data_IF_382953854073
#
_entry.id   IF_382953854073
#
_cell.length_a   1.000
_cell.length_b   1.000
_cell.length_c   1.000
_cell.angle_alpha   90.00
_cell.angle_beta   90.00
_cell.angle_gamma   90.00
#
_symmetry.space_group_name_H-M   'P 1'
#
loop_
_entity.id
_entity.type
_entity.pdbx_description
1 polymer ?
#
# COMPACT_ATOMS: atom_id res chain seq x y z
N UNK A 1 -31.59 -22.98 51.29
CA UNK A 1 -31.12 -21.96 50.38
C UNK A 1 -29.82 -22.28 49.49
N UNK A 2 -30.47 -22.47 48.18
CA UNK A 2 -29.59 -22.79 47.28
C UNK A 2 -29.05 -21.79 46.26
N UNK A 3 -28.13 -21.33 45.96
CA UNK A 3 -27.57 -19.68 45.09
C UNK A 3 -27.17 -20.72 43.96
N UNK A 4 -27.91 -20.52 42.94
CA UNK A 4 -27.54 -21.19 42.09
C UNK A 4 -26.49 -19.90 40.73
N UNK A 5 -25.33 -20.24 41.37
CA UNK A 5 -24.48 -19.70 39.63
C UNK A 5 -24.41 -19.91 38.22
N UNK A 6 -24.99 -18.77 37.86
CA UNK A 6 -25.13 -18.68 36.25
C UNK A 6 -23.88 -18.46 35.81
N UNK A 7 -23.74 -19.16 34.81
CA UNK A 7 -21.64 -18.85 34.19
C UNK A 7 -22.20 -18.02 33.07
N UNK A 8 -21.83 -16.82 33.00
CA UNK A 8 -21.70 -16.00 32.22
C UNK A 8 -20.61 -16.21 31.11
N UNK A 9 -21.06 -16.49 29.88
CA UNK A 9 -20.61 -17.23 28.23
C UNK A 9 -20.14 -16.34 27.99
N UNK A 10 -18.67 -15.45 27.88
CA UNK A 10 -18.33 -14.12 27.14
C UNK A 10 -17.92 -15.03 26.09
N UNK A 11 -18.82 -14.63 24.93
CA UNK A 11 -18.24 -14.98 23.36
C UNK A 11 -17.94 -13.47 22.71
N UNK A 12 -16.17 -14.15 22.83
CA UNK A 12 -15.31 -13.12 22.08
C UNK A 12 -15.33 -13.25 20.59
N UNK A 13 -16.03 -11.85 20.27
CA UNK A 13 -15.90 -11.60 18.74
C UNK A 13 -14.19 -11.52 18.08
N UNK A 14 -14.21 -12.11 17.68
CA UNK A 14 -12.88 -12.60 16.90
C UNK A 14 -13.16 -11.44 15.47
N UNK A 15 -13.12 -10.09 15.65
CA UNK A 15 -12.56 -9.17 14.46
C UNK A 15 -11.23 -9.90 13.40
N UNK A 16 -11.79 -10.69 12.32
CA UNK A 16 -10.59 -11.05 11.63
C UNK A 16 -10.65 -9.90 10.38
N UNK A 17 -9.81 -9.31 10.79
CA UNK A 17 -9.05 -7.94 9.96
C UNK A 17 -8.92 -9.18 8.77
N UNK A 18 -9.99 -8.49 7.76
CA UNK A 18 -9.61 -8.67 6.19
C UNK A 18 -8.60 -8.16 5.65
N UNK A 19 -7.18 -9.39 5.82
CA UNK A 19 -6.21 -8.83 5.42
C UNK A 19 -5.95 -8.95 3.61
N UNK A 20 -5.39 -8.24 3.22
CA UNK A 20 -5.68 -8.50 1.17
C UNK A 20 -5.35 -9.68 0.64
N UNK A 21 -6.26 -10.75 -0.03
CA UNK A 21 -5.52 -11.67 -0.49
C UNK A 21 -4.60 -11.36 -1.71
N UNK A 22 -3.94 -12.16 -1.76
CA UNK A 22 -2.82 -12.29 -3.30
C UNK A 22 -3.70 -13.12 -4.54
N UNK A 23 -3.31 -12.59 -5.37
CA UNK A 23 -3.75 -13.67 -6.17
C UNK A 23 -3.53 -14.80 -6.39
N UNK A 24 -4.29 -16.13 -6.87
CA UNK A 24 -3.40 -17.92 -6.59
C UNK A 24 -2.39 -17.67 -7.49
N UNK A 25 -1.54 -18.17 -6.98
CA UNK A 25 -0.17 -18.62 -7.99
C UNK A 25 1.05 -17.62 -6.72
N UNK A 26 0.25 -16.48 -6.20
CA UNK A 26 1.27 -15.37 -5.62
C UNK A 26 1.71 -15.75 -4.38
N UNK A 27 3.25 -16.05 -3.98
CA UNK A 27 4.14 -15.81 -3.09
C UNK A 27 3.71 -15.16 -1.90
N UNK A 28 2.71 -14.59 -0.98
CA UNK A 28 2.87 -12.94 -0.80
C UNK A 28 3.98 -12.60 0.24
N UNK A 29 5.00 -14.09 1.20
CA UNK A 29 6.30 -13.49 2.12
C UNK A 29 6.94 -13.48 0.83
N UNK A 30 7.20 -14.07 -0.49
CA UNK A 30 8.52 -13.99 -0.85
C UNK A 30 8.20 -12.40 -2.15
N UNK A 31 6.41 -12.03 -1.89
CA UNK A 31 6.24 -10.57 -2.12
C UNK A 31 7.14 -9.26 -1.25
N UNK A 32 6.72 -9.71 -0.12
CA UNK A 32 7.06 -9.14 0.86
C UNK A 32 8.95 -8.51 0.92
N UNK A 33 9.44 -10.15 0.72
CA UNK A 33 10.97 -9.97 1.12
C UNK A 33 11.34 -8.93 -0.06
N UNK A 34 10.90 -9.78 -1.73
CA UNK A 34 11.33 -8.70 -2.87
C UNK A 34 11.03 -6.88 -2.66
N UNK A 35 10.13 -6.10 -1.78
CA UNK A 35 9.24 -5.53 -2.01
C UNK A 35 10.59 -4.26 -0.90
N UNK A 36 10.94 -5.47 0.15
CA UNK A 36 11.09 -4.68 1.52
C UNK A 36 13.11 -4.66 1.17
N UNK A 37 13.75 -5.48 -0.19
CA UNK A 37 14.59 -5.11 -0.71
C UNK A 37 14.88 -3.75 -1.52
N UNK A 38 13.33 -3.94 -2.28
CA UNK A 38 13.38 -3.01 -2.76
C UNK A 38 13.40 -1.59 -2.67
N UNK A 39 12.41 -1.50 -1.93
CA UNK A 39 12.15 0.05 -1.37
C UNK A 39 11.69 -0.39 -0.07
N UNK A 40 11.96 -1.02 0.54
CA UNK A 40 11.23 -0.93 2.03
C UNK A 40 12.09 0.01 3.27
N UNK A 41 11.63 0.79 3.84
CA UNK A 41 11.53 1.28 5.16
C UNK A 41 10.63 1.31 5.98
N UNK A 42 10.53 1.53 7.26
CA UNK A 42 9.36 1.92 7.93
C UNK A 42 8.19 2.48 7.65
N UNK A 43 8.54 3.65 6.62
CA UNK A 43 7.58 4.59 6.10
C UNK A 43 6.87 4.26 4.22
N UNK A 44 7.37 3.47 4.05
CA UNK A 44 7.13 2.40 2.72
C UNK A 44 5.73 1.80 2.70
N UNK A 45 4.95 2.49 1.77
CA UNK A 45 3.38 1.90 1.85
C UNK A 45 3.63 1.18 -0.30
N UNK A 46 3.28 0.24 -0.29
CA UNK A 46 2.61 -0.39 -1.28
C UNK A 46 1.54 -0.75 -1.47
N UNK A 47 0.54 -0.66 -2.47
CA UNK A 47 -0.75 -1.15 -2.77
C UNK A 47 -0.88 -1.57 -4.08
N UNK A 48 -1.09 -2.66 -4.26
CA UNK A 48 -1.82 -3.51 -5.31
C UNK A 48 -3.30 -3.58 -5.29
N UNK A 49 -4.02 -3.01 -6.54
CA UNK A 49 -5.47 -3.51 -6.31
C UNK A 49 -5.58 -3.90 -8.34
N UNK A 50 -7.28 -4.78 -7.48
CA UNK A 50 -7.71 -5.48 -9.18
C UNK A 50 -8.00 -3.56 -9.94
N UNK A 51 -7.66 -3.56 -11.16
CA UNK A 51 -8.20 -2.51 -11.98
C UNK A 51 -9.96 -2.16 -11.95
N UNK A 52 -10.64 -2.74 -11.87
CA UNK A 52 -11.95 -2.91 -11.22
C UNK A 52 -12.31 -2.97 -9.63
N UNK A 53 -11.31 -2.65 -8.77
CA UNK A 53 -11.07 -2.54 -7.48
C UNK A 53 -11.05 -3.93 -6.71
N UNK A 54 -11.06 -3.23 -5.55
CA UNK A 54 -9.78 -4.69 -4.10
C UNK A 54 -8.47 -4.63 -4.12
N UNK A 55 -8.31 -4.67 -2.90
CA UNK A 55 -6.63 -4.84 -2.67
C UNK A 55 -6.53 -5.98 -2.44
N UNK A 56 -5.59 -6.52 -3.49
CA UNK A 56 -4.70 -8.07 -3.41
C UNK A 56 -3.44 -8.18 -2.80
N UNK A 57 -2.58 -6.85 -2.44
CA UNK A 57 -1.14 -6.88 -1.97
C UNK A 57 -1.52 -5.39 -1.23
N UNK A 58 -0.75 -5.50 0.03
CA UNK A 58 -0.39 -4.19 0.89
C UNK A 58 1.02 -4.47 1.24
N UNK A 59 2.12 -3.52 1.16
CA UNK A 59 3.01 -4.01 2.22
C UNK A 59 3.23 -2.74 3.05
N UNK A 60 3.86 -2.62 4.16
CA UNK A 60 3.31 -1.48 5.60
C UNK A 60 1.74 -1.69 5.51
N UNK A 61 2.12 -0.68 7.17
CA UNK A 61 0.79 -0.48 8.59
C UNK A 61 -0.59 0.02 7.67
N UNK A 62 -1.58 -0.31 7.81
CA UNK A 62 -2.51 0.70 7.67
C UNK A 62 -2.05 1.78 8.02
N UNK A 63 -1.85 2.54 9.08
CA UNK A 63 -1.36 4.05 9.23
C UNK A 63 -0.52 4.42 8.29
N UNK A 64 0.64 3.77 8.24
CA UNK A 64 1.51 4.34 7.19
C UNK A 64 0.87 4.27 5.81
N UNK A 65 0.17 3.41 4.74
CA UNK A 65 -0.47 4.05 3.90
C UNK A 65 -1.93 4.50 3.77
N UNK A 66 -2.16 5.15 4.97
CA UNK A 66 -3.21 6.01 5.39
C UNK A 66 -3.26 7.57 5.22
N UNK A 67 -1.39 7.54 4.90
CA UNK A 67 -0.91 8.61 4.91
C UNK A 67 -1.42 9.54 4.05
N UNK A 68 -1.58 11.08 4.07
CA UNK A 68 -1.35 12.24 2.64
C UNK A 68 0.15 12.65 2.79
N UNK A 69 0.91 12.74 1.57
CA UNK A 69 2.23 13.58 1.26
C UNK A 69 1.97 13.98 0.27
N UNK A 70 3.31 15.24 0.00
CA UNK A 70 3.30 16.39 -0.91
C UNK A 70 3.28 15.41 -2.02
N UNK A 71 2.24 16.75 -3.21
CA UNK A 71 1.88 15.49 -4.48
C UNK A 71 3.38 15.83 -5.18
N UNK A 72 4.13 16.42 -5.15
CA UNK A 72 5.35 16.97 -6.12
C UNK A 72 5.34 17.56 -6.96
N UNK A 73 4.34 16.99 -8.07
CA UNK A 73 4.26 17.02 -9.26
C UNK A 73 3.20 18.31 -9.37
N UNK A 74 2.48 18.56 -8.19
CA UNK A 74 1.92 19.95 -8.00
C UNK A 74 1.76 20.33 -6.73
N UNK A 75 0.57 21.10 -6.86
CA UNK A 75 0.45 21.82 -5.23
C UNK A 75 -0.51 20.96 -4.71
N UNK A 76 -0.05 20.76 -3.48
CA UNK A 76 -1.27 20.33 -2.42
C UNK A 76 -0.63 18.92 -1.94
N UNK A 77 -1.37 17.95 -1.68
CA UNK A 77 -1.35 16.78 -1.03
C UNK A 77 -1.93 15.39 -1.76
N UNK A 78 -1.38 14.47 -2.06
CA UNK A 78 -1.79 13.06 -2.58
C UNK A 78 -1.96 12.15 -1.57
N UNK A 79 -2.64 10.72 -1.74
CA UNK A 79 -2.90 9.68 -1.45
C UNK A 79 -3.02 8.69 -1.61
N UNK A 80 -2.56 7.47 -1.43
CA UNK A 80 -2.62 6.20 -2.33
C UNK A 80 -3.83 5.71 -2.94
N UNK A 81 -5.13 6.23 -2.14
CA UNK A 81 -6.14 6.23 -3.34
C UNK A 81 -6.47 6.93 -4.26
N UNK A 82 -5.83 8.32 -4.16
CA UNK A 82 -5.93 9.14 -5.80
C UNK A 82 -4.90 8.64 -6.79
N UNK A 83 -3.70 8.31 -6.35
CA UNK A 83 -2.79 7.28 -7.07
C UNK A 83 -3.04 6.58 -7.72
N UNK A 84 -3.67 5.56 -6.96
CA UNK A 84 -4.65 4.23 -7.13
C UNK A 84 -5.97 4.48 -8.71
N UNK A 85 -6.20 5.56 -8.62
CA UNK A 85 -7.88 6.01 -9.14
C UNK A 85 -7.05 6.97 -10.38
N UNK A 86 -5.94 6.93 -10.44
CA UNK A 86 -5.39 7.73 -11.67
C UNK A 86 -4.57 6.54 -12.33
N UNK A 87 -4.07 5.47 -11.71
CA UNK A 87 -3.53 4.66 -12.20
C UNK A 87 -4.55 3.62 -13.25
N UNK A 88 -5.67 3.57 -12.61
CA UNK A 88 -6.90 2.72 -13.28
C UNK A 88 -7.18 3.24 -14.80
N UNK A 89 -6.69 4.60 -14.70
CA UNK A 89 -6.94 5.52 -15.95
C UNK A 89 -5.49 5.26 -17.07
N UNK A 90 -4.83 4.24 -16.43
CA UNK A 90 -3.75 3.62 -17.34
C UNK A 90 -2.73 4.87 -17.34
N UNK A 91 -2.42 6.11 -16.42
CA UNK A 91 -1.47 6.62 -16.31
C UNK A 91 -0.86 5.83 -15.88
N UNK A 92 0.65 5.94 -15.72
CA UNK A 92 2.13 6.38 -14.91
C UNK A 92 2.28 7.28 -15.03
N UNK A 93 2.34 7.70 -13.45
CA UNK A 93 3.14 8.92 -12.70
C UNK A 93 4.35 8.47 -11.33
N UNK A 94 5.03 9.04 -11.30
CA UNK A 94 6.13 8.95 -10.59
C UNK A 94 6.30 10.76 -10.20
N UNK A 95 6.77 11.17 -9.10
CA UNK A 95 7.20 12.23 -8.56
C UNK A 95 8.15 12.25 -7.08
N UNK A 96 8.99 12.63 -6.93
CA UNK A 96 9.80 12.91 -5.99
C UNK A 96 10.14 14.46 -5.17
N UNK A 97 9.79 14.95 -4.21
CA UNK A 97 10.46 16.25 -3.62
C UNK A 97 11.49 16.45 -2.36
N UNK A 98 11.86 17.49 -1.92
CA UNK A 98 12.58 17.41 -0.66
C UNK A 98 11.11 17.94 0.02
N UNK A 99 10.99 17.57 1.41
CA UNK A 99 9.90 18.16 2.55
C UNK A 99 10.67 19.69 2.90
N UNK A 100 10.49 20.72 2.65
CA UNK A 100 10.97 21.94 3.02
C UNK A 100 11.01 22.24 4.31
N UNK A 101 10.91 21.40 5.07
CA UNK A 101 11.20 21.82 6.80
C UNK A 101 12.42 21.32 7.39
N UNK A 102 12.99 20.06 6.99
CA UNK A 102 14.12 19.33 6.78
C UNK A 102 14.62 19.45 5.50
N UNK A 103 16.27 19.72 5.43
CA UNK A 103 17.14 19.15 4.11
C UNK A 103 17.03 17.44 3.80
N UNK A 104 16.60 16.52 5.20
CA UNK A 104 17.70 15.37 5.19
C UNK A 104 15.73 14.26 4.68
N UNK A 105 14.49 15.03 4.22
CA UNK A 105 13.58 14.34 4.26
C UNK A 105 13.32 14.16 3.01
N UNK A 106 12.90 13.34 2.15
CA UNK A 106 12.38 13.61 0.62
C UNK A 106 11.10 12.91 1.13
N UNK A 107 9.94 12.81 -0.13
CA UNK A 107 9.20 11.72 -0.45
C UNK A 107 9.27 11.78 -1.80
N UNK A 108 8.71 10.36 -1.98
CA UNK A 108 8.77 9.55 -3.84
C UNK A 108 7.41 9.23 -3.61
N UNK A 109 7.10 9.15 -4.96
CA UNK A 109 5.55 8.25 -5.20
C UNK A 109 5.77 7.67 -6.37
N UNK A 110 5.24 6.42 -6.96
CA UNK A 110 5.08 6.29 -8.08
C UNK A 110 3.37 5.25 -8.12
N UNK A 111 2.88 5.50 -9.10
CA UNK A 111 2.10 4.61 -9.56
C UNK A 111 1.54 4.48 -11.15
N UNK A 112 1.03 3.21 -11.12
CA UNK A 112 0.34 2.98 -12.69
C UNK A 112 0.12 1.69 -12.58
N UNK A 113 0.04 1.32 -13.93
CA UNK A 113 -1.00 -0.25 -14.39
C UNK A 113 0.59 -0.82 -14.31
N UNK A 114 -0.02 -2.32 -13.90
CA UNK A 114 1.44 -3.62 -13.86
C UNK A 114 1.18 -3.67 -15.09
N UNK A 115 2.89 -4.52 -15.43
CA UNK A 115 2.68 -4.68 -16.87
C UNK A 115 2.27 -6.00 -17.03
N UNK A 116 1.36 -6.44 -18.04
CA UNK A 116 0.82 -8.04 -18.27
C UNK A 116 2.19 -8.85 -18.47
N UNK A 117 2.23 -9.65 -18.06
CA UNK A 117 3.09 -10.53 -17.97
C UNK A 117 2.87 -11.46 -19.23
N UNK A 118 3.70 -11.38 -20.29
CA UNK A 118 3.21 -12.81 -21.16
C UNK A 118 2.27 -14.14 -21.14
N UNK A 119 0.95 -14.13 -21.60
CA UNK A 119 0.61 -14.97 -21.18
C UNK A 119 -0.57 -15.49 -20.25
N UNK A 120 -0.76 -14.04 -19.45
CA UNK A 120 -1.55 -14.11 -18.17
C UNK A 120 -2.81 -12.72 -18.40
N UNK A 121 -2.76 -12.20 -19.57
CA UNK A 121 -3.92 -11.36 -20.33
C UNK A 121 -4.64 -10.98 -19.45
N UNK A 122 -5.69 -11.61 -18.40
CA UNK A 122 -6.69 -11.16 -17.69
C UNK A 122 -6.73 -10.93 -16.17
N UNK A 123 -5.07 -10.22 -15.98
CA UNK A 123 -5.07 -9.62 -14.43
C UNK A 123 -4.88 -8.14 -14.73
N UNK A 124 -5.73 -7.06 -15.04
CA UNK A 124 -5.03 -6.02 -14.74
C UNK A 124 -5.18 -5.44 -13.34
N UNK A 125 -4.16 -5.66 -13.08
CA UNK A 125 -3.53 -4.54 -11.81
C UNK A 125 -3.12 -3.13 -11.99
N UNK A 126 -2.99 -2.37 -10.79
CA UNK A 126 -2.76 -1.07 -10.76
C UNK A 126 -2.20 -1.04 -9.44
N UNK A 127 -0.81 -0.45 -9.40
CA UNK A 127 0.04 -0.32 -8.14
C UNK A 127 -0.14 1.51 -7.88
N UNK A 128 0.43 1.85 -6.47
CA UNK A 128 0.46 2.91 -5.94
C UNK A 128 1.61 2.50 -5.05
N UNK A 129 2.95 3.35 -5.16
CA UNK A 129 3.88 3.44 -3.95
C UNK A 129 4.00 4.43 -3.04
N UNK A 130 4.54 4.21 -2.13
CA UNK A 130 4.49 5.90 -1.70
C UNK A 130 5.97 5.46 -0.26
N UNK A 131 6.82 6.25 -0.50
CA UNK A 131 7.91 6.19 0.66
C UNK A 131 8.23 7.77 0.80
N UNK A 132 8.46 7.48 1.67
CA UNK A 132 9.24 8.93 2.93
C UNK A 132 10.18 8.13 3.56
N UNK A 133 11.50 9.06 3.32
CA UNK A 133 12.83 8.77 3.82
C UNK A 133 13.80 10.00 3.92
N UNK A 134 14.72 9.88 5.26
CA UNK A 134 15.77 10.31 5.17
C UNK A 134 17.17 10.92 4.64
N UNK A 135 17.13 9.80 4.00
CA UNK A 135 18.05 9.45 3.13
C UNK A 135 17.52 9.52 1.26
N UNK A 136 17.83 9.80 0.71
CA UNK A 136 17.72 9.99 -0.93
C UNK A 136 17.28 9.06 -1.33
N UNK A 137 15.94 9.29 -1.77
CA UNK A 137 15.28 8.67 -3.36
C UNK A 137 16.15 8.58 -4.52
N UNK A 138 17.65 8.88 -4.26
CA UNK A 138 18.08 8.45 -5.53
C UNK A 138 18.54 6.47 -6.01
N UNK A 139 16.91 6.19 -6.59
CA UNK A 139 16.89 5.06 -7.33
C UNK A 139 15.42 4.70 -7.80
N UNK A 140 14.83 5.93 -8.06
CA UNK A 140 13.47 5.96 -8.70
C UNK A 140 13.61 6.38 -9.82
#
# INVERSE_FOLDING_TARGET
>A
MSRALIPVLTVGVILTACAPKPPEGVDAAALDEAVARAVGSPSTCVVVEKRGGGVVYRYGTHTTCARSLPACDAPGLTTIQVQLDAARTGKVRTASCDTAAEASRGVAWASGPLPVLAGKSDRQMVYAVFMESGDALSGL
#
